data_IF_012114595034
#
_entry.id   IF_012114595034
#
_cell.length_a   1.000
_cell.length_b   1.000
_cell.length_c   1.000
_cell.angle_alpha   90.00
_cell.angle_beta   90.00
_cell.angle_gamma   90.00
#
_symmetry.space_group_name_H-M   'P 1'
#
loop_
_entity.id
_entity.type
_entity.pdbx_description
1 polymer ?
#
# COMPACT_ATOMS: atom_id res chain seq x y z
N UNK A 1 19.33 6.82 -12.81
CA UNK A 1 19.44 5.47 -12.02
C UNK A 1 18.38 4.58 -12.47
N UNK A 2 18.17 4.21 -13.86
CA UNK A 2 16.99 3.17 -14.33
C UNK A 2 18.06 1.82 -13.63
N UNK A 3 16.97 1.37 -12.55
CA UNK A 3 17.03 -0.20 -11.89
C UNK A 3 16.23 -1.49 -13.16
N UNK A 4 17.36 -1.63 -13.63
CA UNK A 4 17.32 -2.71 -14.72
C UNK A 4 17.69 -3.94 -13.57
N UNK A 5 16.27 -4.56 -13.80
CA UNK A 5 15.93 -5.98 -12.86
C UNK A 5 16.93 -7.16 -13.52
N UNK A 6 17.81 -7.75 -13.12
CA UNK A 6 18.68 -8.70 -12.99
C UNK A 6 18.02 -10.16 -12.39
N UNK A 7 17.31 -11.05 -13.01
CA UNK A 7 17.22 -12.57 -12.58
C UNK A 7 18.16 -12.70 -11.67
N UNK A 8 18.18 -12.66 -10.43
CA UNK A 8 19.08 -12.93 -9.84
C UNK A 8 19.18 -14.57 -9.06
N UNK A 9 17.65 -15.41 -9.58
CA UNK A 9 17.87 -16.51 -8.86
C UNK A 9 17.21 -17.47 -10.16
N UNK A 10 17.62 -17.38 -11.78
CA UNK A 10 17.27 -18.63 -12.39
C UNK A 10 18.44 -18.81 -12.86
N UNK A 11 18.52 -20.01 -12.51
CA UNK A 11 18.98 -21.29 -13.25
C UNK A 11 18.36 -20.83 -14.91
N UNK A 12 18.96 -20.29 -16.06
CA UNK A 12 18.07 -20.36 -17.22
C UNK A 12 18.02 -21.89 -17.85
N UNK A 13 16.58 -21.86 -17.69
CA UNK A 13 15.55 -23.13 -18.19
C UNK A 13 15.15 -21.99 -19.35
N UNK A 14 14.68 -23.14 -20.12
CA UNK A 14 13.96 -22.60 -21.92
C UNK A 14 12.67 -23.09 -21.80
N UNK A 15 11.86 -23.36 -20.67
CA UNK A 15 10.58 -23.27 -20.29
C UNK A 15 10.43 -21.88 -20.49
N UNK A 16 9.10 -20.92 -21.20
CA UNK A 16 8.76 -19.86 -21.32
C UNK A 16 7.37 -19.52 -20.01
N UNK A 17 7.00 -20.48 -19.67
CA UNK A 17 6.47 -20.69 -18.63
C UNK A 17 7.25 -20.15 -17.24
N UNK A 18 7.85 -21.02 -17.12
CA UNK A 18 8.49 -21.28 -15.55
C UNK A 18 9.54 -19.39 -15.97
N UNK A 19 9.52 -19.23 -16.93
CA UNK A 19 10.45 -17.32 -16.76
C UNK A 19 9.33 -16.67 -16.31
N UNK A 20 8.09 -16.60 -16.69
CA UNK A 20 6.93 -15.54 -16.06
C UNK A 20 6.36 -15.59 -14.94
N UNK A 21 6.50 -16.95 -14.36
CA UNK A 21 6.70 -17.44 -13.11
C UNK A 21 7.72 -16.58 -11.88
N UNK A 22 8.58 -16.86 -12.55
CA UNK A 22 10.34 -16.56 -12.19
C UNK A 22 10.23 -14.92 -11.94
N UNK A 23 9.84 -14.38 -13.12
CA UNK A 23 9.70 -13.00 -12.90
C UNK A 23 8.70 -12.27 -12.04
N UNK A 24 7.55 -12.53 -11.95
CA UNK A 24 6.59 -12.22 -11.50
C UNK A 24 6.75 -12.31 -9.54
N UNK A 25 7.58 -13.48 -8.92
CA UNK A 25 7.67 -13.19 -7.78
C UNK A 25 9.45 -12.43 -7.25
N UNK A 26 10.23 -12.42 -8.47
CA UNK A 26 11.10 -11.34 -8.27
C UNK A 26 10.68 -10.04 -8.09
N UNK A 27 9.88 -9.62 -9.38
CA UNK A 27 8.83 -8.26 -8.93
C UNK A 27 8.11 -8.32 -7.53
N UNK A 28 7.59 -9.45 -7.08
CA UNK A 28 6.73 -9.03 -5.80
C UNK A 28 7.94 -8.79 -4.74
N UNK A 29 8.84 -9.80 -4.69
CA UNK A 29 9.77 -9.25 -3.70
C UNK A 29 10.42 -7.99 -3.53
N UNK A 30 10.29 -7.56 -4.62
CA UNK A 30 11.42 -6.26 -4.57
C UNK A 30 10.21 -4.81 -4.54
N UNK A 31 9.05 -5.52 -4.62
CA UNK A 31 7.76 -4.55 -4.66
C UNK A 31 7.53 -3.96 -2.73
N UNK A 32 7.95 -5.59 -1.81
CA UNK A 32 7.80 -5.84 -0.53
C UNK A 32 9.27 -4.92 0.14
N UNK A 33 10.40 -5.54 -0.92
CA UNK A 33 11.28 -4.93 0.21
C UNK A 33 11.27 -3.16 0.02
N UNK A 34 11.05 -2.51 -1.39
CA UNK A 34 10.74 -1.11 -1.85
C UNK A 34 9.71 -0.55 -0.43
N UNK A 35 8.62 -1.54 -0.38
CA UNK A 35 7.40 -1.17 0.88
C UNK A 35 7.93 -0.44 1.88
N UNK A 36 8.69 -1.39 2.31
CA UNK A 36 9.58 -1.75 3.34
C UNK A 36 10.82 -0.97 4.21
N UNK A 37 11.52 -0.77 2.85
CA UNK A 37 12.26 0.40 2.71
C UNK A 37 11.43 1.60 3.06
N UNK A 38 10.35 2.03 1.84
CA UNK A 38 10.38 3.67 2.22
C UNK A 38 9.25 4.25 3.51
N UNK A 39 8.93 3.05 4.22
CA UNK A 39 7.66 3.03 5.31
C UNK A 39 9.08 2.89 6.57
N UNK A 40 10.13 2.63 6.61
CA UNK A 40 11.20 2.21 7.56
C UNK A 40 12.22 2.98 7.40
N UNK A 41 12.49 4.34 7.01
CA UNK A 41 14.12 5.13 6.58
C UNK A 41 14.78 4.98 7.82
N UNK A 42 14.27 4.83 9.15
CA UNK A 42 15.36 5.24 10.09
C UNK A 42 15.32 4.03 10.56
N UNK A 43 16.87 3.84 10.89
CA UNK A 43 17.65 2.91 11.43
C UNK A 43 16.98 2.11 12.17
N UNK A 44 16.56 3.36 13.56
CA UNK A 44 15.90 2.50 14.73
C UNK A 44 14.47 1.64 14.45
N UNK A 45 14.32 1.72 13.50
CA UNK A 45 12.81 1.22 13.00
C UNK A 45 12.67 -0.33 11.83
N UNK A 46 14.20 -0.56 11.59
CA UNK A 46 14.40 -1.74 10.39
C UNK A 46 13.88 -3.11 11.23
N UNK A 47 13.57 -3.38 12.11
CA UNK A 47 13.32 -4.53 12.73
C UNK A 47 13.14 -5.89 11.59
N UNK A 48 12.27 -5.43 10.48
CA UNK A 48 12.01 -6.05 9.41
C UNK A 48 13.65 -6.46 8.12
N UNK A 49 14.46 -5.72 8.64
CA UNK A 49 15.66 -6.12 7.82
C UNK A 49 16.28 -7.22 8.68
N UNK A 50 16.85 -6.71 10.37
CA UNK A 50 17.15 -7.67 11.11
C UNK A 50 16.60 -9.20 11.43
N UNK A 51 15.57 -9.16 11.07
CA UNK A 51 14.11 -10.47 11.19
C UNK A 51 14.73 -11.04 9.57
N UNK A 52 14.83 -10.36 8.60
CA UNK A 52 14.83 -11.13 7.41
C UNK A 52 16.66 -11.52 7.60
N UNK A 53 17.57 -11.00 7.86
CA UNK A 53 18.50 -11.49 8.05
C UNK A 53 18.88 -12.65 9.10
N UNK A 54 18.03 -12.55 9.95
CA UNK A 54 18.54 -13.94 10.94
C UNK A 54 17.77 -15.09 10.02
N UNK A 55 16.41 -14.95 9.56
CA UNK A 55 15.64 -15.70 8.57
C UNK A 55 16.75 -16.51 7.69
N UNK A 56 17.44 -16.02 6.92
CA UNK A 56 18.44 -15.98 5.76
C UNK A 56 19.76 -16.71 6.54
N UNK A 57 20.12 -16.41 7.73
CA UNK A 57 20.90 -17.14 8.19
C UNK A 57 21.16 -18.76 8.62
N UNK A 58 19.66 -18.55 9.01
CA UNK A 58 19.39 -19.91 9.65
C UNK A 58 19.09 -20.91 8.32
N UNK A 59 19.14 -20.00 6.94
CA UNK A 59 19.01 -20.85 5.62
C UNK A 59 20.72 -21.21 5.29
N UNK A 60 21.04 -22.48 4.49
CA UNK A 60 21.69 -22.68 3.99
C UNK A 60 21.72 -21.90 2.41
N UNK A 61 22.81 -20.81 2.52
CA UNK A 61 22.76 -19.76 1.19
C UNK A 61 22.13 -19.99 -0.15
N UNK A 62 22.58 -21.14 -0.67
CA UNK A 62 22.53 -21.86 -1.55
C UNK A 62 20.80 -22.79 -1.83
N UNK A 63 20.32 -22.77 -0.85
CA UNK A 63 19.15 -23.57 -0.89
C UNK A 63 17.98 -21.99 -0.60
N UNK A 64 18.37 -20.68 -0.35
CA UNK A 64 17.66 -20.14 -0.10
C UNK A 64 16.01 -20.00 -1.79
N UNK A 65 14.89 -20.26 -1.81
CA UNK A 65 13.59 -20.36 -2.34
C UNK A 65 12.62 -19.13 -2.33
N UNK A 66 12.92 -18.24 -3.66
CA UNK A 66 12.94 -16.71 -3.77
C UNK A 66 10.82 -16.81 -3.27
N UNK A 67 10.26 -18.17 -3.47
CA UNK A 67 8.57 -18.21 -2.77
C UNK A 67 8.83 -18.03 -1.32
N UNK A 68 9.70 -18.87 -1.06
CA UNK A 68 9.68 -19.00 0.73
C UNK A 68 9.95 -17.23 1.04
N UNK A 69 11.15 -17.06 0.20
CA UNK A 69 11.39 -15.28 0.79
C UNK A 69 10.17 -14.13 0.57
N UNK A 70 9.53 -14.40 -0.20
CA UNK A 70 8.24 -13.82 -0.56
C UNK A 70 7.29 -13.64 0.45
N UNK A 71 7.25 -15.38 1.10
CA UNK A 71 5.61 -15.61 2.12
C UNK A 71 6.23 -15.29 3.78
N UNK A 72 7.79 -14.89 3.97
CA UNK A 72 8.22 -14.55 4.90
C UNK A 72 8.10 -13.24 4.87
N UNK A 73 8.57 -12.00 3.74
CA UNK A 73 8.02 -10.77 3.75
C UNK A 73 6.87 -10.44 4.23
N UNK A 74 5.61 -11.21 3.33
CA UNK A 74 4.20 -11.10 3.18
C UNK A 74 4.08 -11.19 4.55
N UNK A 75 4.15 -12.11 5.62
CA UNK A 75 4.09 -12.63 6.97
C UNK A 75 4.59 -11.65 8.33
N UNK A 76 5.63 -11.08 7.88
CA UNK A 76 6.12 -10.30 8.22
C UNK A 76 5.17 -8.43 8.26
N UNK A 77 4.99 -8.57 6.86
CA UNK A 77 4.15 -6.93 6.72
C UNK A 77 2.99 -7.21 7.18
N UNK A 78 2.06 -8.34 6.90
CA UNK A 78 0.75 -8.55 7.55
C UNK A 78 0.90 -8.30 9.48
N UNK A 79 1.48 -9.39 9.78
CA UNK A 79 1.97 -9.10 11.63
C UNK A 79 2.13 -7.79 12.32
N UNK A 80 2.83 -6.99 11.16
CA UNK A 80 3.52 -5.68 11.74
C UNK A 80 2.18 -4.83 11.29
N UNK A 81 1.12 -4.87 10.43
CA UNK A 81 -0.28 -4.10 10.09
C UNK A 81 -0.80 -4.75 11.20
N UNK A 82 -0.98 -5.79 11.29
CA UNK A 82 -2.04 -6.56 12.98
C UNK A 82 -1.37 -5.64 14.30
N UNK A 83 -0.08 -5.99 15.00
CA UNK A 83 0.15 -5.06 16.15
C UNK A 83 -0.04 -4.15 15.94
N UNK A 84 0.11 -3.39 14.74
CA UNK A 84 0.20 -1.52 14.68
C UNK A 84 -1.44 -1.60 14.94
N UNK A 85 -2.23 -1.87 14.62
CA UNK A 85 -3.75 -2.18 14.33
C UNK A 85 -4.30 -2.08 16.68
N UNK A 86 -3.51 -3.15 16.51
CA UNK A 86 -4.04 -3.32 17.97
C UNK A 86 -3.24 -2.30 18.87
N UNK A 87 -1.99 -1.89 18.85
CA UNK A 87 -1.85 -0.52 19.64
C UNK A 87 -2.64 1.06 19.53
N UNK A 88 -2.79 0.98 18.29
CA UNK A 88 -3.76 1.93 17.58
C UNK A 88 -5.51 1.76 18.15
N UNK A 89 -5.46 0.55 18.84
CA UNK A 89 -7.12 0.85 18.75
C UNK A 89 -7.17 1.15 20.55
N UNK A 90 -7.85 2.77 20.70
CA UNK A 90 -8.27 3.19 21.71
C UNK A 90 -9.51 2.92 22.35
N UNK A 91 -10.13 1.81 22.07
CA UNK A 91 -11.27 0.88 22.65
C UNK A 91 -11.40 -0.23 21.97
N UNK A 92 -11.16 -1.40 22.90
CA UNK A 92 -11.15 -2.94 23.33
C UNK A 92 -12.49 -3.46 21.78
N UNK A 93 -13.84 -2.36 21.76
CA UNK A 93 -14.42 -2.56 20.58
C UNK A 93 -14.47 -1.96 19.19
N UNK A 94 -13.57 -1.32 19.22
CA UNK A 94 -13.03 -0.13 18.00
C UNK A 94 -12.76 -1.11 16.61
N UNK A 95 -13.70 -1.37 15.50
CA UNK A 95 -13.40 -2.47 14.81
C UNK A 95 -12.13 -1.90 13.94
N UNK A 96 -11.85 -0.76 13.88
CA UNK A 96 -10.75 -0.50 13.17
C UNK A 96 -10.12 1.10 13.61
N UNK A 97 -9.02 1.02 14.17
CA UNK A 97 -8.12 1.69 14.93
C UNK A 97 -7.70 3.36 14.37
N UNK A 98 -7.34 2.94 12.42
CA UNK A 98 -6.72 4.10 11.91
C UNK A 98 -8.08 5.76 11.38
N UNK A 99 -9.35 4.99 11.58
CA UNK A 99 -10.29 5.88 11.54
C UNK A 99 -10.35 7.41 11.83
N UNK A 100 -9.79 7.21 13.24
CA UNK A 100 -9.63 8.49 14.03
C UNK A 100 -7.90 9.22 14.25
N UNK A 101 -7.16 8.84 13.47
CA UNK A 101 -5.63 9.06 13.55
C UNK A 101 -5.73 10.04 12.49
N UNK A 102 -6.18 10.21 11.67
CA UNK A 102 -6.44 11.30 10.44
C UNK A 102 -4.67 11.04 9.74
N UNK A 103 -4.30 12.30 9.30
CA UNK A 103 -2.38 12.52 9.53
C UNK A 103 -2.01 11.95 10.35
N UNK A 104 -2.25 11.66 11.93
CA UNK A 104 -1.16 11.06 12.44
C UNK A 104 -0.90 9.47 11.82
N UNK A 105 -1.88 8.84 10.73
CA UNK A 105 -2.05 7.82 10.74
C UNK A 105 -0.30 7.15 9.75
N UNK A 106 -0.13 6.14 10.31
CA UNK A 106 1.51 6.13 9.90
C UNK A 106 1.38 5.60 8.83
N UNK A 107 2.87 6.26 7.94
CA UNK A 107 2.82 6.08 6.58
C UNK A 107 2.99 4.56 6.06
N UNK A 108 3.34 3.50 7.15
CA UNK A 108 3.64 2.50 6.70
C UNK A 108 2.18 1.81 6.28
N UNK A 109 0.86 2.36 7.39
CA UNK A 109 -0.06 1.75 6.52
C UNK A 109 -0.55 2.43 5.34
N UNK A 110 -0.25 3.52 4.55
CA UNK A 110 -0.64 4.18 3.69
C UNK A 110 0.30 2.99 2.49
N UNK A 111 1.41 2.87 1.97
CA UNK A 111 2.09 1.75 2.33
C UNK A 111 1.36 0.49 1.52
N UNK A 112 0.69 0.08 2.63
CA UNK A 112 0.51 -1.24 2.83
C UNK A 112 -1.06 -1.46 2.29
N UNK A 113 -1.87 -0.51 1.79
CA UNK A 113 -2.84 -0.15 1.33
C UNK A 113 -1.96 0.17 -0.35
N UNK A 114 -1.43 0.62 -0.57
CA UNK A 114 -1.10 0.66 -1.98
C UNK A 114 -0.44 -0.85 -2.55
N UNK A 115 0.58 -1.64 -1.80
CA UNK A 115 0.81 -2.67 -2.06
C UNK A 115 0.09 -3.83 -2.12
N UNK A 116 -1.10 -3.79 -1.05
CA UNK A 116 -2.84 -4.69 -1.25
C UNK A 116 -3.37 -4.12 -2.55
N UNK A 117 -3.33 -3.08 -3.27
CA UNK A 117 -3.85 -3.06 -4.43
C UNK A 117 -2.86 -3.52 -5.13
N UNK A 118 -1.81 -3.46 -5.33
CA UNK A 118 -1.19 -3.54 -6.27
C UNK A 118 -1.31 -5.60 -6.58
N UNK A 119 -1.22 -5.82 -5.50
CA UNK A 119 -1.63 -7.31 -5.73
C UNK A 119 -2.80 -8.09 -6.10
N UNK A 120 -3.58 -7.22 -5.40
CA UNK A 120 -5.34 -7.79 -5.89
C UNK A 120 -5.53 -7.35 -6.99
N UNK A 121 -4.67 -6.58 -7.69
CA UNK A 121 -4.62 -6.17 -9.36
C UNK A 121 -4.08 -7.04 -9.79
N UNK A 122 -3.05 -7.83 -9.77
CA UNK A 122 -2.43 -8.79 -10.34
C UNK A 122 -3.30 -10.44 -10.01
N UNK A 123 -3.69 -10.78 -9.18
CA UNK A 123 -4.21 -11.47 -8.82
C UNK A 123 -5.82 -12.12 -8.54
N UNK A 124 -6.35 -11.19 -9.19
CA UNK A 124 -7.93 -10.95 -9.38
C UNK A 124 -8.64 -10.90 -7.97
N UNK A 125 -7.96 -11.12 -6.46
CA UNK A 125 -8.41 -11.97 -5.33
C UNK A 125 -9.56 -10.91 -4.79
N UNK A 126 -9.70 -9.88 -5.03
CA UNK A 126 -10.59 -8.71 -4.27
C UNK A 126 -11.47 -7.80 -5.35
N UNK A 127 -12.80 -8.25 -4.79
CA UNK A 127 -13.39 -7.01 -5.64
C UNK A 127 -13.87 -5.73 -5.26
N UNK A 128 -12.57 -4.92 -5.82
CA UNK A 128 -12.05 -3.58 -5.71
C UNK A 128 -12.23 -2.69 -6.69
N UNK A 129 -13.09 -1.79 -6.70
CA UNK A 129 -13.66 -0.94 -7.65
C UNK A 129 -12.22 -0.03 -8.42
N UNK A 130 -12.16 0.23 -10.03
CA UNK A 130 -11.13 0.29 -10.42
C UNK A 130 -9.62 -0.02 -9.97
N UNK A 131 -9.81 -1.33 -9.33
CA UNK A 131 -8.46 -2.02 -9.36
C UNK A 131 -7.76 -2.34 -10.79
N UNK A 132 -7.79 -2.18 -12.01
CA UNK A 132 -7.56 -2.31 -12.98
C UNK A 132 -6.85 -1.20 -13.70
N UNK A 133 -7.23 -0.02 -12.93
CA UNK A 133 -6.36 0.88 -12.99
C UNK A 133 -4.99 1.17 -12.71
N UNK A 134 -4.33 -0.18 -11.36
CA UNK A 134 -3.50 0.06 -10.80
C UNK A 134 -2.67 -1.05 -11.84
N UNK A 135 -1.66 -0.87 -12.24
CA UNK A 135 -0.63 -1.15 -13.56
C UNK A 135 0.65 -0.54 -12.75
N UNK A 136 1.66 -0.57 -14.07
CA UNK A 136 2.70 -0.52 -13.40
C UNK A 136 3.12 0.85 -12.38
N UNK A 137 3.61 0.70 -10.70
CA UNK A 137 3.43 1.35 -10.26
C UNK A 137 4.86 1.45 -9.19
N UNK A 138 6.06 2.05 -8.85
CA UNK A 138 7.46 1.90 -7.88
C UNK A 138 6.98 2.54 -6.48
N UNK A 139 7.12 1.87 -5.51
CA UNK A 139 7.49 2.79 -4.37
C UNK A 139 8.49 3.35 -4.55
N UNK A 140 7.98 4.64 -3.76
CA UNK A 140 8.59 6.11 -3.74
C UNK A 140 8.61 6.64 -2.73
N UNK A 141 10.00 7.40 -1.87
CA UNK A 141 9.98 7.53 -0.61
C UNK A 141 8.89 9.01 -1.01
N UNK A 142 7.41 9.35 0.00
CA UNK A 142 6.61 9.96 -0.04
C UNK A 142 6.73 10.94 1.85
N UNK A 143 7.07 11.94 2.08
CA UNK A 143 6.99 12.71 3.87
C UNK A 143 6.16 13.17 4.03
N UNK A 144 5.14 13.61 3.09
CA UNK A 144 4.13 14.44 3.41
C UNK A 144 2.52 13.56 2.94
N UNK A 145 1.24 14.01 4.27
CA UNK A 145 0.27 13.38 3.78
C UNK A 145 -0.69 14.74 2.95
N UNK A 146 -1.21 14.29 1.90
CA UNK A 146 -1.84 15.05 1.28
C UNK A 146 -3.69 14.71 1.67
N UNK A 147 -4.64 15.61 1.58
CA UNK A 147 -6.27 15.65 1.86
C UNK A 147 -6.40 15.98 0.37
N UNK A 148 -7.21 15.04 0.11
CA UNK A 148 -7.23 15.12 -1.91
C UNK A 148 -8.78 16.03 -2.02
N UNK A 149 -9.88 16.17 -0.73
CA UNK A 149 -10.61 17.22 -0.46
C UNK A 149 -10.33 18.37 0.55
N UNK A 150 -9.95 19.31 0.17
CA UNK A 150 -8.88 20.78 1.51
C UNK A 150 -9.65 20.08 2.69
N UNK A 151 -8.90 20.42 3.68
CA UNK A 151 -9.50 21.19 4.75
C UNK A 151 -10.33 21.97 4.97
N UNK A 152 -10.55 22.97 4.25
CA UNK A 152 -11.12 24.43 4.06
C UNK A 152 -12.47 24.22 3.49
N UNK A 153 -12.74 22.53 3.52
CA UNK A 153 -13.77 22.29 2.85
C UNK A 153 -14.87 21.33 3.84
N UNK A 154 -14.10 21.07 5.44
CA UNK A 154 -14.94 20.59 6.29
C UNK A 154 -15.85 20.66 6.61
N UNK A 155 -16.54 22.34 7.11
CA UNK A 155 -17.54 22.93 7.51
C UNK A 155 -18.58 22.99 6.26
N UNK A 156 -17.93 22.86 5.09
CA UNK A 156 -19.23 22.82 3.65
C UNK A 156 -19.97 21.20 3.66
N UNK A 157 -18.77 20.01 3.87
CA UNK A 157 -19.53 19.06 3.26
C UNK A 157 -19.84 18.03 4.28
N UNK A 158 -20.00 18.55 5.11
CA UNK A 158 -20.43 17.71 6.69
C UNK A 158 -19.30 16.22 6.46
N UNK A 159 -18.22 16.02 6.57
CA UNK A 159 -17.64 14.83 6.64
C UNK A 159 -16.33 15.39 7.33
N UNK A 160 -15.28 13.89 7.58
CA UNK A 160 -14.30 13.93 8.06
C UNK A 160 -13.37 14.22 6.80
N UNK A 161 -12.80 15.13 7.08
CA UNK A 161 -11.84 14.98 5.59
C UNK A 161 -10.47 14.61 6.21
N UNK A 162 -10.21 14.07 7.17
CA UNK A 162 -9.06 13.37 8.04
C UNK A 162 -9.28 12.41 8.19
N UNK A 163 -10.29 11.37 7.26
CA UNK A 163 -10.70 10.15 6.72
C UNK A 163 -9.44 9.32 5.82
N UNK A 164 -9.15 8.50 6.47
CA UNK A 164 -8.02 7.85 5.36
C UNK A 164 -8.58 7.75 3.66
N UNK A 165 -9.45 7.40 3.47
CA UNK A 165 -10.24 7.46 2.60
C UNK A 165 -9.13 9.05 1.90
N UNK A 166 -9.90 10.14 2.04
CA UNK A 166 -9.38 11.31 1.82
C UNK A 166 -8.00 11.51 1.55
N UNK A 167 -7.19 10.68 2.19
CA UNK A 167 -5.88 11.04 2.72
C UNK A 167 -5.20 10.61 1.68
N UNK A 168 -3.60 10.69 1.07
CA UNK A 168 -3.00 9.98 0.54
C UNK A 168 -1.36 10.28 0.56
N UNK A 169 -0.21 9.49 0.25
CA UNK A 169 1.38 9.91 0.59
C UNK A 169 1.50 10.63 -0.60
N UNK A 170 2.26 11.50 -0.69
CA UNK A 170 2.34 12.85 -1.39
C UNK A 170 4.01 13.50 -0.96
N UNK A 171 5.04 13.64 -2.45
CA UNK A 171 6.05 14.81 -1.91
C UNK A 171 5.56 16.24 -1.48
N UNK A 172 6.65 16.40 -0.26
CA UNK A 172 6.52 17.62 0.17
C UNK A 172 6.21 18.84 -1.02
N UNK A 173 7.26 18.72 -2.05
CA UNK A 173 6.53 19.79 -3.17
C UNK A 173 5.68 19.56 -3.68
N UNK A 174 5.42 18.86 -4.14
CA UNK A 174 3.92 18.45 -4.64
C UNK A 174 2.87 18.70 -3.34
N UNK A 175 2.91 18.43 -2.45
CA UNK A 175 1.59 18.74 -1.52
C UNK A 175 1.80 20.36 -1.60
N UNK A 176 2.66 21.04 -1.51
CA UNK A 176 2.94 22.60 -1.34
C UNK A 176 1.99 23.50 -2.60
N UNK A 177 2.07 22.99 -4.25
CA UNK A 177 1.73 23.11 -5.00
C UNK A 177 0.50 22.42 -5.25
N UNK A 178 -0.70 21.78 -4.44
CA UNK A 178 -1.35 21.50 -4.38
C UNK A 178 -2.48 22.15 -3.73
N UNK A 179 -1.82 22.70 -2.60
CA UNK A 179 -2.30 23.69 -1.68
C UNK A 179 -4.43 23.16 -1.46
N UNK A 180 -5.07 24.18 -1.48
CA UNK A 180 -6.42 24.39 -1.91
C UNK A 180 -7.14 24.07 -2.97
N UNK A 181 -6.42 23.55 -3.70
CA UNK A 181 -7.11 22.74 -4.85
C UNK A 181 -8.08 22.06 -4.95
N UNK A 182 -9.18 21.97 -5.86
CA UNK A 182 -10.52 21.37 -6.13
C UNK A 182 -10.38 20.16 -6.45
N UNK A 183 -10.86 18.78 -5.75
CA UNK A 183 -10.46 17.52 -5.84
C UNK A 183 -10.49 17.19 -7.68
N UNK A 184 -10.95 17.83 -8.15
CA UNK A 184 -11.03 17.91 -9.53
C UNK A 184 -9.90 18.39 -10.74
N UNK A 185 -9.26 19.42 -9.69
CA UNK A 185 -8.02 19.75 -10.27
C UNK A 185 -6.90 19.08 -9.76
N UNK A 186 -7.15 18.28 -8.90
CA UNK A 186 -6.12 17.27 -8.16
C UNK A 186 -5.90 16.52 -9.41
N UNK A 187 -7.35 15.79 -9.42
CA UNK A 187 -7.56 14.57 -10.26
C UNK A 187 -6.96 14.69 -12.13
N UNK A 188 -6.91 16.32 -12.47
CA UNK A 188 -6.43 16.21 -13.50
C UNK A 188 -4.46 15.52 -13.87
N UNK A 189 -3.96 15.64 -12.43
CA UNK A 189 -2.50 15.74 -12.57
C UNK A 189 -2.39 13.92 -12.34
N UNK A 190 -2.39 13.11 -13.66
CA UNK A 190 -2.37 11.81 -13.15
C UNK A 190 -0.53 11.46 -13.60
N UNK A 191 0.24 11.72 -13.48
CA UNK A 191 1.48 11.06 -13.87
C UNK A 191 2.05 10.70 -12.44
N UNK A 192 2.35 8.97 -12.51
CA UNK A 192 3.01 8.62 -11.74
C UNK A 192 2.61 8.46 -10.46
N UNK A 193 1.54 7.75 -9.99
CA UNK A 193 0.55 8.20 -9.01
C UNK A 193 0.61 6.56 -8.38
N UNK A 194 0.82 6.45 -7.10
CA UNK A 194 0.76 5.48 -6.07
C UNK A 194 -1.07 4.73 -6.48
N UNK A 195 -1.41 3.52 -6.12
CA UNK A 195 -2.38 2.87 -6.84
C UNK A 195 -3.45 3.53 -5.94
N UNK A 196 -3.43 3.97 -4.71
CA UNK A 196 -4.60 4.59 -4.06
C UNK A 196 -4.84 6.11 -4.13
N UNK A 197 -3.85 6.51 -4.98
CA UNK A 197 -4.55 7.99 -5.03
C UNK A 197 -4.91 7.84 -6.64
N UNK A 198 -4.63 7.06 -7.89
CA UNK A 198 -5.12 6.67 -9.15
C UNK A 198 -6.75 6.39 -8.68
N UNK A 199 -6.82 5.36 -7.49
CA UNK A 199 -8.24 4.96 -7.54
C UNK A 199 -8.93 6.38 -7.08
N UNK A 200 -8.75 6.90 -6.35
CA UNK A 200 -9.11 8.29 -5.46
C UNK A 200 -8.94 9.09 -7.09
N UNK A 201 -8.44 9.58 -7.77
CA UNK A 201 -8.55 10.37 -9.27
C UNK A 201 -9.72 9.77 -9.88
N UNK A 202 -9.30 8.64 -10.05
CA UNK A 202 -10.68 7.44 -10.78
C UNK A 202 -12.07 7.94 -10.10
N UNK A 203 -12.07 7.68 -9.27
CA UNK A 203 -13.56 7.75 -9.02
C UNK A 203 -13.82 9.78 -8.67
N UNK A 204 -13.11 10.39 -8.67
CA UNK A 204 -13.46 11.89 -8.91
C UNK A 204 -13.86 12.09 -10.17
N UNK A 205 -12.76 11.77 -11.00
CA UNK A 205 -13.20 11.48 -12.72
C UNK A 205 -14.98 11.61 -12.97
N UNK A 206 -15.12 10.02 -12.77
CA UNK A 206 -16.41 9.63 -12.66
C UNK A 206 -17.47 9.61 -12.05
N UNK A 207 -17.42 10.81 -11.21
CA UNK A 207 -18.09 11.10 -10.42
C UNK A 207 -18.31 12.63 -10.87
N UNK A 208 -17.85 13.04 -12.21
CA UNK A 208 -17.72 14.76 -12.76
C UNK A 208 -17.07 15.89 -11.72
N UNK A 209 -15.88 15.17 -11.67
CA UNK A 209 -15.40 16.20 -10.24
C UNK A 209 -15.50 15.98 -9.35
N UNK A 210 -16.84 15.49 -8.60
CA UNK A 210 -17.56 15.49 -7.56
C UNK A 210 -16.49 14.73 -6.59
N UNK A 211 -16.10 15.03 -5.46
CA UNK A 211 -15.60 14.12 -4.12
C UNK A 211 -16.04 14.95 -2.90
N UNK A 212 -17.02 14.31 -2.36
CA UNK A 212 -17.29 15.01 -0.86
C UNK A 212 -17.74 13.65 -0.05
N UNK A 213 -18.57 13.72 0.87
CA UNK A 213 -19.31 12.52 1.90
C UNK A 213 -19.30 11.28 1.30
N UNK A 214 -19.74 11.40 0.11
CA UNK A 214 -20.22 9.74 -0.62
C UNK A 214 -19.10 9.24 -1.13
N UNK A 215 -18.23 9.82 -2.01
CA UNK A 215 -16.94 9.49 -2.31
C UNK A 215 -15.88 9.11 -1.35
N UNK A 216 -16.18 9.66 -0.43
CA UNK A 216 -15.05 9.48 0.97
C UNK A 216 -15.60 7.92 1.88
N UNK A 217 -16.90 8.34 1.86
CA UNK A 217 -17.46 6.95 2.75
C UNK A 217 -17.40 5.29 1.87
N UNK A 218 -17.61 5.94 0.80
CA UNK A 218 -17.36 4.53 -0.39
C UNK A 218 -16.18 4.22 -0.26
N UNK A 219 -15.56 4.85 -0.43
CA UNK A 219 -13.78 4.38 -0.48
C UNK A 219 -13.09 4.31 0.38
N UNK A 220 -13.56 4.86 1.67
CA UNK A 220 -13.54 4.09 3.11
C UNK A 220 -14.15 2.77 3.05
N UNK A 221 -15.29 2.27 2.79
CA UNK A 221 -15.60 0.66 3.09
C UNK A 221 -14.29 -0.33 1.86
N UNK A 222 -14.31 0.21 0.88
CA UNK A 222 -13.26 -0.40 0.59
C UNK A 222 -12.10 -0.47 0.78
N UNK A 223 -11.56 0.17 0.94
CA UNK A 223 -10.41 0.23 2.15
C UNK A 223 -10.14 -0.73 3.07
N UNK A 224 -11.56 -0.31 4.19
CA UNK A 224 -11.07 -1.61 5.22
C UNK A 224 -11.87 -2.84 4.66
N UNK A 225 -12.90 -2.74 3.67
CA UNK A 225 -12.79 -4.60 3.21
C UNK A 225 -11.39 -4.80 2.55
N UNK A 226 -10.24 -3.97 1.95
CA UNK A 226 -8.93 -4.43 1.34
C UNK A 226 -8.36 -4.94 2.76
N UNK A 227 -8.39 -4.01 3.62
CA UNK A 227 -7.52 -4.56 4.77
C UNK A 227 -7.91 -5.56 5.68
N UNK A 228 -8.95 -5.79 5.36
CA UNK A 228 -9.75 -7.06 6.42
C UNK A 228 -9.40 -8.42 5.83
N UNK A 229 -9.27 -8.41 4.59
CA UNK A 229 -9.40 -9.22 3.59
C UNK A 229 -7.73 -9.48 3.17
N UNK A 230 -6.37 -9.13 3.76
CA UNK A 230 -5.25 -8.49 3.49
C UNK A 230 -4.26 -10.12 3.62
N UNK A 231 -4.69 -10.74 4.38
CA UNK A 231 -4.34 -12.60 4.59
C UNK A 231 -4.88 -13.42 3.10
N UNK A 232 -6.11 -13.00 2.94
CA UNK A 232 -6.50 -13.93 2.03
C UNK A 232 -6.53 -13.14 0.57
N UNK A 233 -5.88 -11.98 -0.08
CA UNK A 233 -5.00 -11.18 -0.78
C UNK A 233 -3.63 -11.72 -1.03
N UNK A 234 -3.15 -11.89 0.08
CA UNK A 234 -1.16 -12.04 -0.01
C UNK A 234 -1.57 -13.99 0.31
N UNK A 235 -2.31 -14.46 0.10
CA UNK A 235 -2.37 -16.08 0.40
C UNK A 235 -1.96 -16.96 1.87
N UNK A 236 -1.98 -15.68 2.76
CA UNK A 236 -1.20 -16.09 4.08
C UNK A 236 -1.99 -17.40 4.84
N UNK A 237 -1.30 -18.74 5.10
CA UNK A 237 -2.51 -19.60 5.85
C UNK A 237 -2.31 -18.44 7.43
N UNK A 238 -3.47 -18.54 7.86
CA UNK A 238 -3.79 -18.05 9.39
C UNK A 238 -2.86 -16.87 9.77
N UNK A 239 -2.64 -16.01 9.40
CA UNK A 239 -1.79 -14.76 10.37
C UNK A 239 -1.81 -14.97 11.89
N UNK A 240 -2.53 -15.37 12.65
CA UNK A 240 -2.88 -14.95 13.78
C UNK A 240 -1.67 -15.69 14.70
N UNK A 241 -1.03 -16.42 14.28
CA UNK A 241 0.06 -17.22 15.36
C UNK A 241 1.42 -17.00 15.03
N UNK A 242 2.02 -15.82 15.56
CA UNK A 242 3.13 -15.58 16.01
C UNK A 242 3.05 -14.16 17.63
#
# INVERSE_FOLDING_TARGET
LTLKFRNTFSNRTDDANENEEEEDIQKKIIMQESMLQVSFRNKKYKNWLFELLQWLNEKEVDNVNPKELSAFLDKWIVNYYYQLDKKTKSAPNTEWSFEALGTDTPHFVFNFIDYLYWIASRTKRANIRYIDEVDNFYFRYYNSIEHHLPQSYKDTENVNVDNIANLCLISRRKNSSLNDKAPKEKAKMEQGLQPKRKIMYRITHDSNGLWGRKQILDHYEDIKSLLQCASEILSLDNPQLI
#
